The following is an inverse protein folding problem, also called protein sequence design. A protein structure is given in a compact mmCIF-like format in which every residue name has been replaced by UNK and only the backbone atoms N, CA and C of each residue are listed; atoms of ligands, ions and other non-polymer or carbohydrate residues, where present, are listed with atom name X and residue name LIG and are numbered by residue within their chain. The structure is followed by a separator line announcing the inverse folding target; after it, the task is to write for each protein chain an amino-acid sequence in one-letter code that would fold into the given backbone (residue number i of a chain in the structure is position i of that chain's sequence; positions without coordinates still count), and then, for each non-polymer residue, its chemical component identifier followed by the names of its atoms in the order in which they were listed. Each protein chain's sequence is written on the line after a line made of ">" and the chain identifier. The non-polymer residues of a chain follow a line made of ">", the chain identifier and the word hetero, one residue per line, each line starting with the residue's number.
data_IF_268500121311
#
_entry.id   IF_268500121311
#
_cell.length_a   1.000
_cell.length_b   1.000
_cell.length_c   1.000
_cell.angle_alpha   90.00
_cell.angle_beta   90.00
_cell.angle_gamma   90.00
#
_symmetry.space_group_name_H-M   'P 1'
#
loop_
_entity.id
_entity.type
_entity.pdbx_description
1 polymer ?
#
# COMPACT_ATOMS: atom_id res chain seq x y z
N UNK A 1 -10.00 21.31 -13.21
CA UNK A 1 -9.01 21.90 -12.34
C UNK A 1 -7.82 20.69 -11.51
N UNK A 2 -6.47 21.15 -12.12
CA UNK A 2 -5.65 19.85 -11.73
C UNK A 2 -4.99 20.41 -10.72
N UNK A 3 -5.10 19.03 -9.08
CA UNK A 3 -3.99 18.84 -7.76
C UNK A 3 -3.21 18.59 -7.90
N UNK A 4 -1.64 18.72 -7.02
CA UNK A 4 -0.71 18.39 -7.28
C UNK A 4 -0.57 18.03 -5.71
N UNK A 5 -0.36 16.65 -4.94
CA UNK A 5 0.16 16.79 -3.03
C UNK A 5 1.46 16.58 -3.07
N UNK A 6 2.49 16.24 -4.21
CA UNK A 6 3.51 16.13 -4.32
C UNK A 6 4.18 17.48 -4.89
N UNK A 7 3.91 18.22 -5.16
CA UNK A 7 4.48 19.92 -6.36
C UNK A 7 5.20 19.29 -7.33
N UNK A 8 5.23 17.90 -7.81
CA UNK A 8 6.15 17.75 -9.09
C UNK A 8 4.93 17.58 -10.40
N UNK A 9 5.33 18.43 -11.69
CA UNK A 9 4.91 18.56 -12.95
C UNK A 9 4.26 17.34 -13.82
N UNK A 10 4.59 16.15 -13.09
CA UNK A 10 4.16 14.92 -14.12
C UNK A 10 2.60 14.19 -13.40
N UNK A 11 2.79 14.12 -11.61
CA UNK A 11 1.96 14.22 -10.82
C UNK A 11 0.41 15.15 -10.55
N UNK A 12 -0.24 14.65 -11.67
CA UNK A 12 -1.53 15.42 -11.15
C UNK A 12 -3.12 14.52 -11.01
N UNK A 13 -3.80 14.96 -10.45
CA UNK A 13 -4.49 14.81 -9.75
C UNK A 13 -6.25 14.98 -10.34
N UNK A 14 -7.15 15.15 -10.63
CA UNK A 14 -8.53 15.23 -10.46
C UNK A 14 -8.58 15.99 -9.60
N UNK A 15 -9.31 16.96 -9.07
CA UNK A 15 -10.00 17.74 -7.93
C UNK A 15 -11.14 16.57 -6.81
N UNK A 16 -11.55 15.88 -7.82
CA UNK A 16 -12.28 14.83 -7.15
C UNK A 16 -11.89 13.89 -6.40
N UNK A 17 -11.02 13.38 -6.91
CA UNK A 17 -9.81 12.06 -6.64
C UNK A 17 -8.86 12.70 -5.39
N UNK A 18 -8.72 14.12 -5.65
CA UNK A 18 -8.06 14.73 -4.20
C UNK A 18 -9.03 15.03 -3.13
N UNK A 19 -9.82 15.28 -3.28
CA UNK A 19 -11.14 15.52 -2.20
C UNK A 19 -11.53 14.07 -1.71
N UNK A 20 -11.59 12.95 -2.21
CA UNK A 20 -11.35 11.50 -2.00
C UNK A 20 -10.86 11.26 -1.29
N UNK A 21 -8.93 11.66 -1.13
CA UNK A 21 -8.09 11.03 -0.83
C UNK A 21 -8.23 12.09 0.60
N UNK A 22 -9.11 13.16 0.61
CA UNK A 22 -8.79 13.79 1.92
C UNK A 22 -9.54 13.27 3.00
N UNK A 23 -10.62 12.88 2.49
CA UNK A 23 -12.24 12.67 3.47
C UNK A 23 -11.92 10.64 3.79
N UNK A 24 -10.79 9.75 2.75
CA UNK A 24 -10.67 8.48 2.66
C UNK A 24 -10.90 8.33 4.42
N UNK A 25 -9.79 8.89 5.34
CA UNK A 25 -9.14 8.29 6.59
C UNK A 25 -10.21 8.48 7.14
N UNK A 26 -11.50 9.18 7.09
CA UNK A 26 -12.32 9.93 7.38
C UNK A 26 -13.54 9.07 7.09
N UNK A 27 -14.09 8.82 5.76
CA UNK A 27 -14.74 7.51 5.47
C UNK A 27 -14.73 6.05 5.89
N UNK A 28 -13.83 5.57 5.03
CA UNK A 28 -12.93 4.24 4.96
C UNK A 28 -11.73 3.80 6.22
N UNK A 29 -12.54 3.27 7.05
CA UNK A 29 -11.89 2.11 8.08
C UNK A 29 -10.34 2.11 8.77
N UNK A 30 -9.93 3.34 8.30
CA UNK A 30 -8.45 3.79 8.99
C UNK A 30 -8.36 4.18 11.14
N UNK A 31 -9.46 4.75 10.76
CA UNK A 31 -9.94 4.83 11.95
C UNK A 31 -11.04 4.64 12.77
N UNK A 32 -11.78 3.72 12.74
CA UNK A 32 -12.99 2.82 12.72
C UNK A 32 -12.87 2.07 13.99
N UNK A 33 -13.03 2.19 15.28
CA UNK A 33 -13.12 1.36 16.14
C UNK A 33 -14.63 0.48 16.60
N UNK A 34 -15.37 0.63 15.99
CA UNK A 34 -16.75 -0.30 15.34
C UNK A 34 -17.31 0.06 14.39
N UNK A 35 -16.95 -0.20 13.13
CA UNK A 35 -17.73 -0.67 12.15
C UNK A 35 -18.26 0.39 11.12
N UNK A 36 -19.04 -0.43 10.36
CA UNK A 36 -20.00 0.86 9.55
C UNK A 36 -20.90 1.69 10.22
N UNK A 37 -20.92 3.18 9.98
CA UNK A 37 -22.25 3.87 10.68
C UNK A 37 -21.83 4.01 12.04
N UNK A 38 -20.88 4.50 13.03
CA UNK A 38 -20.49 5.39 13.99
C UNK A 38 -20.98 7.05 14.09
N UNK A 39 -22.34 7.28 14.41
CA UNK A 39 -23.00 8.13 13.61
C UNK A 39 -22.32 9.67 13.74
N UNK A 40 -22.95 10.52 12.59
CA UNK A 40 -22.55 12.26 12.53
C UNK A 40 -21.99 12.67 13.38
N UNK A 41 -22.35 12.64 14.80
CA UNK A 41 -21.78 13.14 16.29
C UNK A 41 -19.88 12.03 16.45
N UNK A 42 -19.85 10.88 16.10
CA UNK A 42 -18.90 10.57 16.21
C UNK A 42 -17.81 11.53 15.36
N UNK A 43 -17.79 11.38 14.03
CA UNK A 43 -17.62 11.97 13.21
C UNK A 43 -16.85 13.21 13.38
N UNK A 44 -17.48 14.18 13.88
CA UNK A 44 -17.68 15.38 14.27
C UNK A 44 -16.58 15.23 15.65
N UNK A 45 -16.36 14.37 16.34
CA UNK A 45 -15.54 14.50 17.42
C UNK A 45 -14.41 13.46 17.11
N UNK A 46 -14.31 12.97 16.34
CA UNK A 46 -13.15 12.43 15.90
C UNK A 46 -12.33 13.14 14.88
N UNK A 47 -13.04 13.69 13.70
CA UNK A 47 -12.36 14.71 12.55
C UNK A 47 -11.27 15.63 13.21
N UNK A 48 -11.24 16.18 14.41
CA UNK A 48 -10.18 17.27 14.63
C UNK A 48 -9.09 16.08 15.57
N UNK A 49 -9.07 15.21 15.81
CA UNK A 49 -8.65 14.50 16.47
C UNK A 49 -7.85 13.68 15.54
N UNK A 50 -8.54 13.42 14.26
CA UNK A 50 -7.41 12.72 13.25
C UNK A 50 -5.60 12.63 13.14
N UNK A 51 -5.66 14.52 12.45
CA UNK A 51 -4.14 14.85 12.30
C UNK A 51 -2.82 14.29 13.65
N UNK A 52 -3.51 14.36 15.00
CA UNK A 52 -2.75 13.69 16.24
C UNK A 52 -2.26 12.26 16.01
N UNK A 53 -3.68 11.52 15.73
CA UNK A 53 -3.20 10.29 15.43
C UNK A 53 -2.59 10.05 14.31
N UNK A 54 -2.88 10.55 12.86
CA UNK A 54 -1.74 10.46 11.89
C UNK A 54 -0.28 10.54 12.71
N UNK A 55 0.17 12.08 13.53
CA UNK A 55 1.39 11.67 13.79
C UNK A 55 2.05 10.77 14.47
N UNK A 56 0.99 10.59 15.25
CA UNK A 56 1.52 9.42 16.70
C UNK A 56 1.63 7.86 15.73
N UNK A 57 0.65 7.63 14.64
CA UNK A 57 0.65 6.03 14.06
C UNK A 57 2.52 6.57 13.40
N UNK A 58 2.58 8.05 12.43
CA UNK A 58 4.05 8.12 11.93
C UNK A 58 5.12 8.10 13.05
N UNK A 59 5.00 8.54 13.92
CA UNK A 59 5.99 8.45 15.04
C UNK A 59 6.54 7.07 15.41
N UNK A 60 5.12 6.18 16.37
CA UNK A 60 5.67 4.68 16.21
C UNK A 60 6.08 3.79 15.22
N UNK A 61 5.24 4.12 13.99
CA UNK A 61 6.30 3.58 12.76
C UNK A 61 7.35 3.88 12.49
N UNK A 62 7.97 4.89 13.00
CA UNK A 62 9.20 5.58 12.42
C UNK A 62 10.39 5.01 13.68
N UNK A 63 9.63 4.69 15.12
CA UNK A 63 10.47 4.10 15.91
C UNK A 63 10.40 2.66 15.78
N UNK A 64 9.44 2.13 15.53
CA UNK A 64 9.59 0.56 15.48
C UNK A 64 9.69 0.24 14.25
N UNK A 65 9.87 0.78 13.00
CA UNK A 65 10.57 0.45 11.82
C UNK A 65 9.67 -1.03 11.06
N UNK A 66 8.48 -1.06 11.95
CA UNK A 66 7.53 -2.31 11.30
C UNK A 66 7.39 -2.72 9.94
N UNK A 67 6.81 -1.22 9.22
CA UNK A 67 6.02 -1.04 7.62
C UNK A 67 7.42 -0.39 7.02
N UNK A 68 8.33 -1.16 6.44
CA UNK A 68 9.46 -0.48 5.15
C UNK A 68 8.73 -1.25 4.24
N UNK A 69 7.62 -2.21 4.00
CA UNK A 69 7.49 -2.57 2.42
C UNK A 69 6.09 -1.88 2.43
N UNK A 70 6.35 -0.75 1.22
CA UNK A 70 5.17 -0.77 1.23
C UNK A 70 4.98 1.05 0.91
N UNK A 71 5.84 2.00 1.88
CA UNK A 71 5.79 3.14 2.05
C UNK A 71 6.52 4.06 0.69
N UNK A 72 7.16 3.76 -0.07
CA UNK A 72 7.60 4.28 -1.17
C UNK A 72 7.37 3.21 -2.21
N UNK A 73 7.02 3.90 -3.64
CA UNK A 73 6.89 2.95 -4.65
C UNK A 73 8.33 3.37 -5.62
N UNK A 74 9.61 2.60 -4.80
CA UNK A 74 10.55 2.78 -5.49
C UNK A 74 11.00 1.68 -6.81
N UNK A 75 11.40 2.64 -7.83
CA UNK A 75 11.86 1.74 -8.69
C UNK A 75 11.94 0.02 -8.35
N UNK A 76 11.73 -0.72 -9.05
CA UNK A 76 11.43 -2.26 -9.01
C UNK A 76 13.15 -2.63 -8.90
N UNK A 77 13.73 -3.21 -8.52
CA UNK A 77 15.07 -3.96 -8.33
C UNK A 77 14.98 -5.13 -9.39
N UNK A 78 14.32 -5.38 -10.22
CA UNK A 78 14.39 -6.40 -11.23
C UNK A 78 15.01 -7.57 -10.90
N UNK A 79 16.47 -7.82 -10.75
CA UNK A 79 17.25 -8.48 -10.41
C UNK A 79 17.15 -9.14 -9.25
N UNK A 80 17.56 -8.11 -8.19
CA UNK A 80 17.14 -8.33 -6.74
C UNK A 80 15.65 -9.15 -6.35
N UNK A 81 14.93 -8.63 -7.03
CA UNK A 81 13.66 -9.23 -6.89
C UNK A 81 13.64 -10.63 -7.32
N UNK A 82 13.33 -10.86 -8.50
CA UNK A 82 13.76 -12.56 -8.63
C UNK A 82 14.71 -13.12 -8.27
N UNK A 83 15.97 -12.91 -7.50
CA UNK A 83 16.95 -13.61 -7.01
C UNK A 83 16.30 -14.40 -5.56
N UNK A 84 15.51 -13.28 -4.79
CA UNK A 84 14.60 -13.15 -3.91
C UNK A 84 13.21 -14.76 -4.33
N UNK A 85 12.99 -14.21 -5.13
CA UNK A 85 11.80 -15.36 -5.88
C UNK A 85 12.36 -16.40 -6.15
N UNK A 86 13.21 -16.56 -6.53
CA UNK A 86 14.37 -18.27 -6.96
C UNK A 86 14.90 -18.72 -5.31
N UNK A 87 14.95 -17.91 -4.05
CA UNK A 87 15.69 -18.35 -3.33
C UNK A 87 14.05 -18.98 -2.45
N UNK A 88 13.01 -18.25 -2.18
CA UNK A 88 11.71 -18.80 -2.45
C UNK A 88 10.75 -19.76 -2.94
N UNK A 89 11.25 -20.24 -3.83
CA UNK A 89 10.98 -21.44 -4.89
C UNK A 89 11.74 -22.45 -4.38
N UNK A 90 13.42 -22.41 -4.23
CA UNK A 90 13.97 -23.55 -3.77
C UNK A 90 13.74 -23.81 -2.68
N UNK A 91 13.05 -25.46 -3.13
CA UNK A 91 12.50 -26.28 -2.29
C UNK A 91 10.95 -26.98 -2.15
N UNK A 92 10.17 -25.71 -3.09
CA UNK A 92 9.06 -26.14 -3.07
C UNK A 92 8.26 -26.72 -4.78
N UNK A 93 9.17 -26.54 -5.43
CA UNK A 93 8.91 -26.71 -6.57
C UNK A 93 10.52 -27.34 -7.18
N UNK A 94 10.09 -28.74 -7.55
CA UNK A 94 11.34 -29.45 -8.55
C UNK A 94 11.04 -29.56 -9.84
N UNK A 95 12.01 -28.90 -10.79
CA UNK A 95 11.37 -28.95 -12.24
C UNK A 95 11.63 -30.50 -12.72
N UNK A 96 10.76 -31.18 -12.64
CA UNK A 96 10.83 -32.63 -14.01
C UNK A 96 10.87 -31.92 -15.19
N UNK A 97 12.01 -32.35 -15.99
CA UNK A 97 11.93 -32.78 -17.67
C UNK A 97 10.90 -33.77 -17.86
N UNK A 98 9.76 -33.17 -19.02
CA UNK A 98 8.51 -33.76 -19.57
C UNK A 98 9.38 -34.60 -20.18
N UNK A 99 8.53 -35.90 -20.61
CA UNK A 99 8.81 -37.12 -20.47
C UNK A 99 8.98 -36.87 -22.62
N UNK A 100 10.55 -37.07 -23.09
CA UNK A 100 11.12 -36.86 -24.41
C UNK A 100 10.31 -37.91 -25.27
N UNK A 101 9.35 -37.35 -26.51
CA UNK A 101 9.22 -38.10 -26.94
C UNK A 101 9.76 -38.68 -28.25
N UNK A 102 10.40 -39.76 -28.26
CA UNK A 102 11.35 -40.54 -29.82
C UNK A 102 10.45 -39.99 -30.67
N UNK A 103 10.92 -39.21 -31.53
CA UNK A 103 10.45 -39.21 -33.00
C UNK A 103 11.04 -40.22 -33.35
N UNK A 104 10.37 -41.38 -34.24
CA UNK A 104 10.50 -42.51 -35.29
C UNK A 104 11.27 -41.63 -36.53
N UNK A 105 12.28 -42.77 -36.90
CA UNK A 105 12.80 -42.71 -37.91
C UNK A 105 11.61 -43.16 -39.26
#
# INVERSE_FOLDING_TARGET
>A
WLLTFTGRPENFLSFDQAQEHNIKDIKVVTYKPQGPCGGWKYMQVLHPAIPTIRQTTDFIDQAFNTLNRGKRHTAPRKEQDIQKLLEGLRGVHSNRKGRQLALWS
#
